data_IF_884268936677
#
_entry.id   IF_884268936677
#
_cell.length_a   1.000
_cell.length_b   1.000
_cell.length_c   1.000
_cell.angle_alpha   90.00
_cell.angle_beta   90.00
_cell.angle_gamma   90.00
#
_symmetry.space_group_name_H-M   'P 1'
#
loop_
_entity.id
_entity.type
_entity.pdbx_description
1 polymer ?
#
# COMPACT_ATOMS: atom_id res chain seq x y z
N UNK A 1 10.56 -11.63 3.07
CA UNK A 1 10.62 -13.02 1.89
C UNK A 1 11.88 -12.74 0.32
N UNK A 2 11.97 -11.91 -0.22
CA UNK A 2 13.06 -11.29 -0.99
C UNK A 2 14.38 -11.64 -0.31
N UNK A 3 14.74 -10.88 0.94
CA UNK A 3 16.02 -11.43 1.90
C UNK A 3 16.46 -13.04 1.94
N UNK A 4 15.54 -13.87 1.93
CA UNK A 4 15.61 -15.27 2.49
C UNK A 4 15.57 -15.72 1.11
N UNK A 5 15.25 -15.42 -0.04
CA UNK A 5 15.71 -15.76 -1.24
C UNK A 5 16.96 -15.57 -1.35
N UNK A 6 17.80 -14.62 -1.21
CA UNK A 6 18.61 -14.33 -1.43
C UNK A 6 20.20 -14.50 -0.45
N UNK A 7 19.36 -15.20 0.43
CA UNK A 7 19.94 -16.31 1.77
C UNK A 7 20.18 -17.67 1.68
N UNK A 8 19.77 -18.06 0.14
CA UNK A 8 19.31 -19.12 0.02
C UNK A 8 18.46 -20.05 -0.13
N UNK A 9 16.48 -19.45 0.40
CA UNK A 9 15.33 -20.07 1.15
C UNK A 9 15.12 -20.87 -0.59
N UNK A 10 14.96 -22.04 -0.28
CA UNK A 10 14.58 -22.62 -1.52
C UNK A 10 12.84 -22.00 -2.06
N UNK A 11 12.92 -21.56 -3.05
CA UNK A 11 11.63 -21.20 -3.52
C UNK A 11 11.40 -21.26 -4.60
N UNK A 12 10.43 -22.02 -5.40
CA UNK A 12 9.97 -22.09 -6.56
C UNK A 12 9.06 -21.21 -7.27
N UNK A 13 8.45 -20.49 -6.68
CA UNK A 13 7.82 -19.22 -7.29
C UNK A 13 7.78 -18.04 -6.19
N UNK A 14 7.61 -16.92 -6.72
CA UNK A 14 8.40 -15.77 -5.51
C UNK A 14 7.42 -14.80 -6.77
N UNK A 15 6.18 -14.05 -6.09
CA UNK A 15 5.27 -13.26 -6.35
C UNK A 15 5.39 -12.52 -5.95
N UNK A 16 6.09 -10.80 -6.04
CA UNK A 16 6.36 -9.96 -4.92
C UNK A 16 5.08 -9.02 -5.22
N UNK A 17 4.48 -7.66 -4.53
CA UNK A 17 3.37 -6.62 -4.75
C UNK A 17 4.34 -5.82 -6.14
N UNK A 18 4.79 -5.61 -6.64
CA UNK A 18 5.61 -4.62 -7.30
C UNK A 18 7.24 -5.20 -7.52
N UNK A 19 7.98 -4.42 -8.53
CA UNK A 19 9.36 -4.32 -9.22
C UNK A 19 10.56 -4.02 -8.64
N UNK A 20 9.82 -3.80 -7.28
CA UNK A 20 10.96 -2.94 -6.51
C UNK A 20 12.15 -3.83 -5.80
N UNK A 21 11.29 -5.04 -5.54
CA UNK A 21 11.81 -6.33 -4.94
C UNK A 21 12.66 -7.44 -5.42
N UNK A 22 12.03 -7.31 -6.94
CA UNK A 22 12.71 -7.95 -7.95
C UNK A 22 13.92 -6.97 -8.18
N UNK A 23 14.39 -6.14 -8.27
CA UNK A 23 15.29 -5.10 -8.59
C UNK A 23 17.21 -5.72 -8.01
N UNK A 24 16.75 -6.40 -6.85
CA UNK A 24 18.32 -6.98 -5.78
C UNK A 24 18.08 -8.16 -6.22
N UNK A 25 17.60 -8.98 -7.37
CA UNK A 25 17.49 -10.39 -8.02
C UNK A 25 18.09 -10.40 -9.45
N UNK A 26 17.40 -9.20 -9.69
CA UNK A 26 18.25 -9.51 -11.41
C UNK A 26 19.23 -9.30 -11.24
N UNK A 27 20.39 -8.93 -10.18
CA UNK A 27 21.97 -9.06 -11.24
C UNK A 27 22.32 -10.34 -10.08
N UNK A 28 21.34 -11.64 -10.02
CA UNK A 28 21.42 -12.63 -9.41
C UNK A 28 21.26 -13.73 -10.35
N UNK A 29 22.15 -15.25 -10.64
CA UNK A 29 21.82 -16.24 -11.04
C UNK A 29 20.51 -16.88 -10.64
N UNK A 30 19.62 -16.22 -9.36
CA UNK A 30 18.50 -17.00 -9.02
C UNK A 30 17.51 -16.91 -9.84
N UNK A 31 17.46 -15.63 -10.68
CA UNK A 31 15.97 -15.94 -11.60
C UNK A 31 16.39 -16.22 -12.50
N UNK A 32 15.20 -17.49 -13.28
CA UNK A 32 15.01 -17.44 -14.24
C UNK A 32 14.03 -17.07 -15.51
N UNK A 33 13.01 -16.53 -14.66
CA UNK A 33 11.99 -15.65 -15.73
C UNK A 33 11.07 -15.18 -14.68
N UNK A 34 10.58 -13.66 -15.26
CA UNK A 34 10.02 -12.78 -14.82
C UNK A 34 9.04 -12.78 -15.54
N UNK A 35 7.48 -12.57 -14.82
CA UNK A 35 6.13 -12.55 -16.08
C UNK A 35 5.40 -11.58 -15.03
N UNK A 36 4.61 -10.60 -15.71
CA UNK A 36 3.84 -9.72 -14.96
C UNK A 36 2.57 -10.61 -15.10
N UNK A 37 2.19 -10.86 -13.84
CA UNK A 37 0.98 -11.80 -13.43
C UNK A 37 -0.62 -11.00 -13.24
N UNK A 38 -0.02 -10.17 -12.34
CA UNK A 38 -0.95 -9.17 -11.60
C UNK A 38 -0.57 -7.66 -11.49
N UNK A 39 -2.02 -6.92 -12.09
CA UNK A 39 -2.04 -5.43 -11.90
C UNK A 39 -2.54 -4.85 -10.41
N UNK A 40 -2.70 -3.67 -10.30
CA UNK A 40 -3.14 -3.11 -9.04
C UNK A 40 -3.77 -1.84 -9.12
N UNK A 41 -4.92 -1.68 -8.72
CA UNK A 41 -5.59 -0.01 -8.63
C UNK A 41 -5.29 0.05 -7.12
N UNK A 42 -4.55 1.54 -7.08
CA UNK A 42 -4.30 2.00 -5.39
C UNK A 42 -5.93 2.55 -5.12
N UNK A 43 -6.87 1.93 -4.04
CA UNK A 43 -8.15 2.47 -3.48
C UNK A 43 -8.29 3.05 -2.24
N UNK A 44 -9.36 4.17 -1.73
CA UNK A 44 -9.44 4.53 -0.48
C UNK A 44 -10.89 3.29 0.25
N UNK A 45 -10.37 2.88 1.47
CA UNK A 45 -11.41 1.95 1.99
C UNK A 45 -11.88 2.84 2.92
N UNK A 46 -13.25 2.77 3.35
CA UNK A 46 -13.72 3.23 4.50
C UNK A 46 -14.42 1.86 5.28
N UNK A 47 -14.89 2.32 7.02
CA UNK A 47 -15.75 1.41 6.85
C UNK A 47 -17.41 1.22 6.49
N UNK A 48 -17.75 0.17 6.28
CA UNK A 48 -19.25 0.18 5.68
C UNK A 48 -20.29 0.86 6.59
N UNK A 49 -20.31 0.91 7.52
CA UNK A 49 -21.22 2.56 8.51
C UNK A 49 -20.51 3.56 8.39
N UNK A 50 -19.78 3.73 7.53
CA UNK A 50 -18.94 5.31 7.22
C UNK A 50 -20.07 5.89 6.33
N UNK A 51 -20.79 6.74 5.82
CA UNK A 51 -21.83 7.94 5.36
C UNK A 51 -21.08 8.93 4.72
N UNK A 52 -20.26 9.48 5.20
CA UNK A 52 -19.24 10.22 4.63
C UNK A 52 -18.46 10.04 3.19
N UNK A 53 -19.11 10.55 2.50
CA UNK A 53 -18.44 10.42 0.73
C UNK A 53 -17.44 11.47 0.73
N UNK A 54 -15.95 11.17 -0.32
CA UNK A 54 -15.19 11.93 -0.63
C UNK A 54 -15.22 12.39 -1.71
N UNK A 55 -15.34 13.24 -2.50
CA UNK A 55 -15.35 13.35 -3.87
C UNK A 55 -14.11 13.19 -4.39
N UNK A 56 -12.82 14.01 -4.05
CA UNK A 56 -11.87 13.86 -4.94
C UNK A 56 -10.57 13.88 -3.95
N UNK A 57 -9.63 13.35 -3.58
CA UNK A 57 -7.85 13.04 -3.05
C UNK A 57 -7.43 14.05 -2.02
N UNK A 58 -7.79 15.54 -2.66
CA UNK A 58 -7.74 16.39 -2.13
C UNK A 58 -8.19 17.36 -0.85
N UNK A 59 -9.38 16.66 -0.82
CA UNK A 59 -10.27 16.30 0.55
C UNK A 59 -9.55 15.54 1.83
N UNK A 60 -9.18 14.73 1.21
CA UNK A 60 -7.82 14.20 2.64
C UNK A 60 -7.09 14.80 3.34
N UNK A 61 -7.01 16.33 2.81
CA UNK A 61 -5.72 17.47 3.23
C UNK A 61 -7.50 17.90 4.73
N UNK A 62 -8.47 17.99 4.53
CA UNK A 62 -9.16 18.62 5.19
C UNK A 62 -9.20 18.14 6.77
N UNK A 63 -9.90 18.87 7.81
CA UNK A 63 -10.02 18.41 8.90
C UNK A 63 -11.05 17.36 9.00
N UNK A 64 -12.13 17.32 8.34
CA UNK A 64 -13.60 17.15 8.34
C UNK A 64 -13.01 15.35 7.70
N UNK A 65 -11.59 14.90 7.30
CA UNK A 65 -11.64 13.44 7.35
C UNK A 65 -10.08 13.25 7.95
N UNK A 66 -9.87 13.50 9.49
CA UNK A 66 -8.56 13.68 9.89
C UNK A 66 -7.99 11.99 10.26
N UNK A 67 -8.94 10.92 9.76
CA UNK A 67 -8.39 9.61 10.88
C UNK A 67 -8.22 8.99 9.28
N UNK A 68 -6.72 8.78 9.32
CA UNK A 68 -6.65 8.39 8.00
C UNK A 68 -5.09 7.15 8.23
N UNK A 69 -4.72 6.45 7.42
CA UNK A 69 -3.88 5.69 7.50
C UNK A 69 -3.73 4.62 6.11
N UNK A 70 -2.22 4.54 6.24
CA UNK A 70 -1.26 4.01 5.11
C UNK A 70 -0.19 3.01 5.48
N UNK A 71 -0.20 2.21 4.38
CA UNK A 71 1.18 1.11 4.92
C UNK A 71 2.39 2.08 5.17
N UNK A 72 3.13 1.60 5.70
CA UNK A 72 4.82 2.61 5.87
C UNK A 72 4.94 2.27 4.28
N UNK A 73 5.63 3.50 3.66
CA UNK A 73 5.87 3.61 2.84
C UNK A 73 7.49 2.90 2.56
N UNK A 74 8.55 3.27 3.71
CA UNK A 74 10.08 2.09 3.87
C UNK A 74 9.73 0.88 3.84
N UNK A 75 8.42 0.28 4.31
CA UNK A 75 8.40 -1.07 4.70
C UNK A 75 7.14 -1.81 2.96
N UNK A 76 6.07 -0.98 2.85
CA UNK A 76 5.16 -1.91 2.15
C UNK A 76 5.10 -0.73 0.73
N UNK A 77 4.84 -1.83 -0.80
CA UNK A 77 4.87 -1.25 -1.74
C UNK A 77 3.34 -0.47 -1.63
N UNK A 78 2.58 -0.97 -1.23
CA UNK A 78 1.17 0.20 -1.38
C UNK A 78 1.20 1.21 -0.23
N UNK A 79 2.60 1.31 0.67
CA UNK A 79 2.81 2.43 1.37
C UNK A 79 3.78 3.48 0.57
N UNK A 80 4.45 3.33 -0.80
CA UNK A 80 5.14 3.82 -1.85
C UNK A 80 3.95 4.35 -2.57
N UNK A 81 3.42 3.50 -3.16
CA UNK A 81 2.40 3.77 -3.88
C UNK A 81 1.32 4.80 -3.38
N UNK A 82 1.28 4.60 -2.25
CA UNK A 82 0.09 5.75 -1.60
C UNK A 82 1.00 6.93 -1.17
N UNK A 83 2.44 7.23 -1.14
CA UNK A 83 2.77 8.23 -1.05
C UNK A 83 3.09 8.89 -2.30
N UNK A 84 3.13 8.14 -3.31
CA UNK A 84 3.45 8.84 -4.89
C UNK A 84 2.08 9.45 -4.92
N UNK A 85 0.57 8.92 -4.86
CA UNK A 85 -0.24 9.25 -4.86
C UNK A 85 -0.71 10.69 -4.84
N UNK A 86 -0.50 10.89 -2.94
CA UNK A 86 -0.54 11.88 -2.42
C UNK A 86 0.33 13.25 -2.52
N UNK A 87 1.47 12.62 -3.46
CA UNK A 87 2.33 13.66 -3.56
C UNK A 87 2.06 13.99 -4.38
N UNK A 88 1.73 13.79 -5.86
CA UNK A 88 1.45 14.03 -6.73
C UNK A 88 -0.13 14.66 -7.03
N UNK A 89 -0.79 14.96 -5.92
CA UNK A 89 -1.77 15.64 -5.54
C UNK A 89 -1.29 16.85 -4.50
N UNK A 90 -0.09 16.76 -4.52
CA UNK A 90 0.89 18.01 -3.76
C UNK A 90 0.03 17.98 -2.07
N UNK A 91 -0.52 17.27 -1.56
CA UNK A 91 -1.07 16.95 -0.08
C UNK A 91 -0.42 16.35 0.62
N UNK A 92 0.84 15.35 0.24
CA UNK A 92 1.80 14.52 1.20
C UNK A 92 1.87 15.43 2.25
N UNK A 93 2.82 16.77 2.13
CA UNK A 93 3.37 17.05 3.02
C UNK A 93 2.74 17.42 4.28
N UNK A 94 1.22 17.89 3.72
CA UNK A 94 0.30 18.47 4.77
C UNK A 94 -0.32 17.45 5.87
N UNK A 95 -0.46 16.19 5.13
CA UNK A 95 -0.39 14.76 5.90
C UNK A 95 0.53 13.77 6.55
N UNK A 96 1.82 14.05 6.47
CA UNK A 96 2.85 13.35 6.57
C UNK A 96 2.69 13.07 8.56
N UNK A 97 2.32 13.77 9.10
CA UNK A 97 2.03 14.19 10.44
C UNK A 97 0.63 13.64 10.93
N UNK A 98 0.05 13.60 10.25
CA UNK A 98 -1.41 13.66 10.34
C UNK A 98 -2.13 11.96 9.76
N UNK A 99 -1.11 11.30 9.03
CA UNK A 99 -1.59 10.01 8.39
C UNK A 99 -0.85 8.69 9.76
N UNK A 100 -1.75 7.91 9.92
CA UNK A 100 -1.17 6.85 10.94
C UNK A 100 -0.72 5.91 9.91
N UNK A 101 0.97 5.30 9.93
CA UNK A 101 1.41 4.37 9.80
C UNK A 101 1.23 3.19 9.73
N UNK A 102 1.23 2.42 9.65
CA UNK A 102 1.11 0.41 9.82
C UNK A 102 2.32 -0.56 8.96
N UNK A 103 2.81 -1.35 9.70
CA UNK A 103 3.62 -2.20 9.26
C UNK A 103 3.72 -2.36 7.82
N UNK A 104 2.25 -3.08 7.34
CA UNK A 104 2.05 -3.51 5.88
C UNK A 104 0.65 -3.34 5.72
N UNK A 105 -0.22 -3.34 4.97
CA UNK A 105 -1.37 -3.24 3.81
C UNK A 105 -2.51 -3.78 5.26
N UNK A 106 -2.42 -5.17 5.70
CA UNK A 106 -3.49 -5.66 6.55
C UNK A 106 -3.31 -5.19 7.34
N UNK A 107 -2.48 -4.74 8.49
CA UNK A 107 -2.79 -4.13 9.78
C UNK A 107 -3.32 -2.48 9.51
N UNK A 108 -3.03 -2.01 8.30
CA UNK A 108 -4.03 -0.54 8.07
C UNK A 108 -5.38 -1.25 7.59
N UNK A 109 -5.49 -2.31 6.84
CA UNK A 109 -6.73 -2.25 6.67
C UNK A 109 -7.33 -3.10 8.14
N UNK A 110 -7.04 -3.76 9.06
CA UNK A 110 -7.69 -3.64 10.59
C UNK A 110 -7.74 -2.27 11.34
N UNK A 111 -7.12 -1.82 10.98
CA UNK A 111 -7.41 -0.05 11.43
C UNK A 111 -8.62 0.62 11.73
N UNK A 112 -9.06 -0.06 9.46
CA UNK A 112 -10.56 0.67 9.49
C UNK A 112 -11.72 -0.25 9.48
N UNK A 113 -11.14 -1.86 9.46
CA UNK A 113 -12.44 -2.80 10.34
C UNK A 113 -13.00 -2.49 11.26
N UNK A 114 -11.87 -1.93 12.58
CA UNK A 114 -12.71 -2.19 13.73
C UNK A 114 -13.42 -0.20 13.77
N UNK A 115 -14.93 -0.12 14.18
CA UNK A 115 -15.40 1.26 13.92
C UNK A 115 -14.94 1.84 15.32
N UNK A 116 -14.44 1.55 16.43
CA UNK A 116 -14.04 1.73 17.61
C UNK A 116 -12.38 2.45 17.38
N UNK A 117 -12.07 2.33 15.68
CA UNK A 117 -10.53 2.82 15.68
C UNK A 117 -10.70 4.24 15.33
N UNK A 118 -9.32 4.71 15.60
CA UNK A 118 -8.85 6.12 15.22
C UNK A 118 -8.49 6.44 13.54
N UNK A 119 -8.49 5.36 12.85
CA UNK A 119 -8.16 5.38 11.76
C UNK A 119 -9.80 4.94 10.91
N UNK A 120 -10.25 5.86 10.40
CA UNK A 120 -11.50 5.90 8.85
C UNK A 120 -11.15 5.50 8.22
N UNK A 121 -10.53 5.90 7.14
CA UNK A 121 -9.48 5.93 5.60
C UNK A 121 -8.46 5.12 5.74
N UNK A 122 -8.23 4.40 4.87
CA UNK A 122 -7.27 3.81 4.42
C UNK A 122 -6.97 3.42 2.86
N UNK A 123 -5.71 4.11 2.70
CA UNK A 123 -5.19 3.70 0.85
C UNK A 123 -4.43 2.11 0.83
N UNK A 124 -4.91 1.49 0.05
CA UNK A 124 -4.70 0.14 -0.13
C UNK A 124 -4.81 -0.59 -1.32
N UNK A 125 -3.92 -1.24 -2.31
CA UNK A 125 -4.24 -2.22 -3.06
C UNK A 125 -5.23 -2.81 -3.20
N UNK A 126 -5.98 -2.91 -4.32
CA UNK A 126 -6.67 -4.06 -5.25
C UNK A 126 -6.58 -4.49 -6.40
N UNK A 127 -6.02 -6.01 -6.15
CA UNK A 127 -5.45 -6.89 -7.45
C UNK A 127 -6.40 -7.02 -8.59
N UNK A 128 -5.45 -7.20 -9.53
CA UNK A 128 -6.44 -7.59 -10.77
C UNK A 128 -5.72 -8.70 -11.68
N UNK A 129 -6.13 -9.75 -11.94
CA UNK A 129 -5.31 -10.68 -13.19
C UNK A 129 -5.25 -10.03 -14.60
N UNK A 130 -4.12 -10.35 -14.98
CA UNK A 130 -3.94 -9.39 -16.56
C UNK A 130 -4.45 -10.69 -17.10
N UNK A 131 -5.45 -10.01 -18.30
CA UNK A 131 -5.92 -11.26 -18.98
C UNK A 131 -4.93 -10.91 -20.40
#
# INVERSE_FOLDING_TARGET
MQIKILHGAKTDLFIPAGYTPLTKLENTAILEKVYPLLTNSLVLVTHTSNTSSINNLGELSTQKFNKKSIADPNFSPAGTYAKTALSNHGIWGDLQDKIKLGVNVRTVLSYVENPKSRSRYCLQNRYYFQQ
#
